data_IF_101593437705
#
_entry.id   IF_101593437705
#
_cell.length_a   1.000
_cell.length_b   1.000
_cell.length_c   1.000
_cell.angle_alpha   90.00
_cell.angle_beta   90.00
_cell.angle_gamma   90.00
#
_symmetry.space_group_name_H-M   'P 1'
#
loop_
_entity.id
_entity.type
_entity.pdbx_description
1 polymer ?
#
# COMPACT_ATOMS: atom_id res chain seq x y z
N UNK A 1 4.99 -28.96 1.45
CA UNK A 1 4.24 -30.17 0.63
C UNK A 1 3.09 -30.34 0.78
N UNK A 2 1.94 -30.58 0.14
CA UNK A 2 0.52 -30.82 0.26
C UNK A 2 0.50 -32.14 0.08
N UNK A 3 -0.94 -32.54 0.79
CA UNK A 3 -0.67 -33.80 1.06
C UNK A 3 -1.22 -34.94 -0.34
N UNK A 4 -0.89 -34.34 -1.22
CA UNK A 4 -1.22 -34.78 -2.77
C UNK A 4 0.27 -34.94 -3.24
N UNK A 5 1.27 -34.33 -3.08
CA UNK A 5 2.63 -33.97 -3.57
C UNK A 5 3.21 -35.41 -2.61
N UNK A 6 2.61 -35.69 -1.46
CA UNK A 6 2.99 -36.44 -0.84
C UNK A 6 2.48 -38.05 -1.20
N UNK A 7 1.38 -37.83 -1.70
CA UNK A 7 0.99 -39.38 -2.42
C UNK A 7 1.69 -39.27 -3.46
N UNK A 8 2.05 -38.81 -4.14
CA UNK A 8 2.19 -38.85 -5.43
C UNK A 8 3.95 -38.97 -5.31
N UNK A 9 5.05 -38.57 -4.80
CA UNK A 9 6.19 -38.93 -3.90
C UNK A 9 6.25 -40.16 -3.63
N UNK A 10 5.26 -40.61 -2.90
CA UNK A 10 5.44 -42.18 -2.84
C UNK A 10 4.86 -42.89 -3.75
N UNK A 11 4.09 -42.96 -4.88
CA UNK A 11 4.12 -43.92 -5.66
C UNK A 11 4.80 -43.63 -6.45
N UNK A 12 5.85 -42.77 -6.69
CA UNK A 12 6.80 -42.78 -7.63
C UNK A 12 7.95 -43.51 -7.05
N UNK A 13 8.28 -43.34 -6.12
CA UNK A 13 9.36 -44.13 -5.20
C UNK A 13 8.92 -45.87 -4.94
N UNK A 14 7.62 -46.32 -4.68
CA UNK A 14 7.14 -47.67 -4.65
C UNK A 14 7.44 -48.29 -6.31
N UNK A 15 6.80 -47.30 -7.56
CA UNK A 15 7.05 -47.85 -9.01
C UNK A 15 8.97 -47.89 -8.89
N UNK A 16 9.98 -47.36 -8.30
CA UNK A 16 11.09 -47.19 -8.29
C UNK A 16 11.54 -48.20 -7.35
N UNK A 17 10.99 -48.96 -6.67
CA UNK A 17 11.82 -50.39 -5.97
C UNK A 17 10.94 -51.35 -6.53
N UNK A 18 10.03 -51.37 -7.52
CA UNK A 18 9.43 -52.84 -7.85
C UNK A 18 10.40 -52.75 -9.12
N UNK A 19 11.51 -52.48 -9.60
CA UNK A 19 12.80 -52.47 -10.27
C UNK A 19 14.04 -53.35 -9.73
N UNK A 20 13.78 -53.48 -8.20
CA UNK A 20 14.41 -53.79 -7.27
C UNK A 20 13.81 -55.63 -6.47
N UNK A 21 14.86 -56.62 -6.94
CA UNK A 21 14.31 -57.76 -5.95
C UNK A 21 14.32 -57.62 -4.63
N UNK A 22 13.70 -56.74 -4.00
CA UNK A 22 13.80 -56.65 -2.41
C UNK A 22 13.51 -57.89 -1.55
N UNK A 23 12.89 -58.95 -2.19
CA UNK A 23 12.30 -60.07 -1.42
C UNK A 23 13.71 -60.97 -1.40
N UNK A 24 15.00 -61.04 -2.18
CA UNK A 24 15.89 -61.69 -2.37
C UNK A 24 17.23 -61.02 -1.53
N UNK A 25 16.97 -59.77 -1.22
CA UNK A 25 18.23 -58.77 -0.51
C UNK A 25 18.02 -59.25 1.08
N UNK A 26 19.00 -59.16 2.22
CA UNK A 26 19.13 -58.82 3.29
C UNK A 26 17.62 -57.71 4.01
N UNK A 27 17.39 -57.77 5.21
CA UNK A 27 16.48 -56.64 5.67
C UNK A 27 17.07 -55.50 5.69
N UNK A 28 18.38 -55.10 6.00
CA UNK A 28 19.11 -54.41 6.05
C UNK A 28 19.61 -53.48 4.51
N UNK A 29 19.70 -54.09 4.02
CA UNK A 29 20.16 -54.04 2.31
C UNK A 29 18.76 -53.49 1.80
N UNK A 30 17.65 -54.17 2.09
CA UNK A 30 16.12 -53.42 1.50
C UNK A 30 16.32 -52.04 1.82
N UNK A 31 16.39 -52.17 3.19
CA UNK A 31 16.31 -51.03 3.88
C UNK A 31 17.17 -49.90 3.37
N UNK A 32 18.35 -50.06 3.12
CA UNK A 32 18.97 -48.91 2.57
C UNK A 32 18.39 -48.83 0.96
N UNK A 33 17.71 -49.68 0.43
CA UNK A 33 17.59 -49.73 -1.03
C UNK A 33 16.47 -48.81 -0.58
N UNK A 34 15.50 -49.10 -0.13
CA UNK A 34 14.31 -47.96 0.31
C UNK A 34 14.85 -46.31 0.70
N UNK A 35 15.62 -46.21 1.35
CA UNK A 35 16.33 -44.89 1.37
C UNK A 35 16.62 -44.39 0.51
N UNK A 36 17.66 -45.27 -0.20
CA UNK A 36 18.53 -44.06 -1.28
C UNK A 36 17.04 -43.99 -2.56
N UNK A 37 16.10 -44.74 -3.12
CA UNK A 37 15.51 -44.62 -3.82
C UNK A 37 14.61 -43.60 -3.00
N UNK A 38 13.96 -43.23 -2.13
CA UNK A 38 13.16 -42.37 -1.35
C UNK A 38 14.35 -40.76 -1.64
N UNK A 39 15.46 -40.89 -1.30
CA UNK A 39 16.48 -39.70 -1.78
C UNK A 39 16.25 -39.60 -2.56
N UNK A 40 16.74 -40.00 -3.50
CA UNK A 40 16.67 -39.35 -5.04
C UNK A 40 15.54 -39.01 -5.72
N UNK A 41 14.44 -39.74 -5.15
CA UNK A 41 12.84 -39.08 -5.49
C UNK A 41 13.19 -37.66 -5.28
N UNK A 42 13.00 -37.47 -3.87
CA UNK A 42 13.06 -36.14 -3.19
C UNK A 42 13.82 -35.26 -3.70
N UNK A 43 15.26 -35.58 -3.95
CA UNK A 43 16.21 -34.68 -4.80
C UNK A 43 15.91 -34.25 -6.24
N UNK A 44 15.34 -35.05 -6.71
CA UNK A 44 14.54 -35.31 -8.11
C UNK A 44 13.40 -33.94 -8.14
N UNK A 45 12.77 -34.48 -7.32
CA UNK A 45 11.39 -33.37 -7.23
C UNK A 45 12.19 -31.63 -6.82
N UNK A 46 12.51 -31.73 -5.98
CA UNK A 46 13.27 -30.50 -5.07
C UNK A 46 14.18 -30.17 -6.68
N UNK A 47 14.65 -30.58 -7.09
CA UNK A 47 15.41 -29.73 -8.33
C UNK A 47 14.58 -29.57 -9.38
N UNK A 48 13.59 -30.40 -10.06
CA UNK A 48 12.72 -30.40 -10.80
C UNK A 48 12.19 -28.63 -10.56
N UNK A 49 11.63 -28.55 -9.35
CA UNK A 49 11.27 -27.62 -8.74
C UNK A 49 12.01 -26.04 -9.17
N UNK A 50 13.32 -26.10 -8.72
CA UNK A 50 14.49 -25.10 -9.15
C UNK A 50 14.45 -24.84 -10.50
N UNK A 51 13.97 -26.16 -11.24
CA UNK A 51 14.58 -25.49 -12.76
C UNK A 51 12.73 -24.87 -13.06
N UNK A 52 12.27 -25.12 -12.88
CA UNK A 52 10.57 -24.81 -13.17
C UNK A 52 10.69 -22.95 -12.90
N UNK A 53 11.17 -22.66 -11.28
CA UNK A 53 11.24 -21.62 -11.03
C UNK A 53 12.63 -20.84 -11.85
N UNK A 54 13.59 -21.30 -12.18
CA UNK A 54 14.23 -20.48 -13.17
C UNK A 54 13.70 -20.80 -14.62
N UNK A 55 13.30 -21.55 -15.69
CA UNK A 55 12.07 -21.11 -16.29
C UNK A 55 11.48 -20.14 -16.76
N UNK A 56 10.89 -20.08 -15.18
CA UNK A 56 9.84 -18.76 -14.96
C UNK A 56 10.42 -17.53 -14.86
N UNK A 57 11.96 -17.49 -14.50
CA UNK A 57 12.35 -16.04 -13.93
C UNK A 57 13.09 -15.86 -15.11
N UNK A 58 13.29 -16.55 -16.23
CA UNK A 58 13.91 -16.33 -17.82
C UNK A 58 12.40 -15.62 -18.68
N UNK A 59 11.26 -16.36 -18.30
CA UNK A 59 10.07 -15.31 -19.18
C UNK A 59 9.95 -14.37 -18.81
N UNK A 60 9.99 -14.06 -17.44
CA UNK A 60 9.88 -12.68 -16.72
C UNK A 60 10.65 -11.57 -17.24
N UNK A 61 12.27 -11.95 -17.08
CA UNK A 61 13.12 -10.78 -17.50
C UNK A 61 13.22 -10.62 -18.96
N UNK A 62 13.26 -9.56 -19.43
CA UNK A 62 13.31 -9.29 -21.34
C UNK A 62 14.15 -9.54 -21.98
N UNK A 63 14.98 -9.57 -21.20
CA UNK A 63 16.43 -9.82 -21.35
C UNK A 63 16.83 -11.49 -22.23
N UNK A 64 16.24 -12.16 -21.19
CA UNK A 64 16.47 -13.83 -21.37
C UNK A 64 15.17 -14.15 -21.99
N UNK A 65 14.07 -13.64 -22.18
CA UNK A 65 12.68 -14.27 -22.37
C UNK A 65 12.93 -14.54 -24.02
N UNK A 66 13.92 -14.50 -24.93
CA UNK A 66 13.58 -14.67 -26.09
C UNK A 66 14.93 -16.04 -26.35
N UNK A 67 15.35 -15.83 -24.92
CA UNK A 67 16.97 -16.63 -25.67
C UNK A 67 16.63 -18.37 -25.59
N UNK A 68 17.09 -19.05 -26.06
CA UNK A 68 17.12 -20.71 -26.85
C UNK A 68 17.33 -21.34 -25.58
N UNK A 69 18.77 -21.08 -25.18
CA UNK A 69 19.09 -21.32 -23.49
C UNK A 69 20.01 -20.57 -22.77
N UNK A 70 19.78 -20.45 -22.05
CA UNK A 70 20.67 -19.28 -20.62
C UNK A 70 21.34 -20.05 -19.26
N UNK A 71 22.78 -20.32 -19.22
CA UNK A 71 22.94 -20.31 -17.96
C UNK A 71 22.42 -19.96 -16.39
N UNK A 72 22.30 -21.18 -15.82
CA UNK A 72 21.66 -20.16 -14.31
C UNK A 72 22.47 -19.17 -13.90
N UNK A 73 23.49 -18.94 -14.09
CA UNK A 73 24.57 -17.92 -13.52
C UNK A 73 23.94 -16.63 -14.27
N UNK A 74 23.96 -16.68 -15.46
CA UNK A 74 23.19 -15.47 -16.22
C UNK A 74 21.79 -15.30 -16.22
N UNK A 75 20.65 -16.24 -16.06
CA UNK A 75 19.83 -15.95 -15.47
C UNK A 75 19.33 -14.70 -14.29
N UNK A 76 20.26 -15.44 -13.26
CA UNK A 76 20.31 -14.74 -12.13
C UNK A 76 20.88 -13.27 -12.00
N UNK A 77 22.14 -13.14 -12.93
CA UNK A 77 22.78 -12.31 -13.32
C UNK A 77 21.80 -11.12 -14.10
N UNK A 78 20.74 -11.39 -14.74
CA UNK A 78 20.22 -10.72 -15.79
C UNK A 78 18.57 -10.15 -14.91
N UNK A 79 18.77 -11.07 -13.60
CA UNK A 79 17.50 -11.07 -12.88
C UNK A 79 17.54 -9.81 -12.00
N UNK A 80 18.90 -9.95 -11.62
CA UNK A 80 19.26 -8.46 -10.37
C UNK A 80 19.28 -7.61 -11.24
N UNK A 81 19.76 -7.54 -12.01
CA UNK A 81 20.10 -6.19 -13.11
C UNK A 81 18.73 -5.60 -13.61
N UNK A 82 17.62 -6.50 -14.44
CA UNK A 82 16.40 -6.15 -14.66
C UNK A 82 15.82 -5.30 -13.19
N UNK A 83 15.86 -6.08 -11.89
CA UNK A 83 15.39 -6.12 -10.72
C UNK A 83 15.83 -4.14 -9.97
N UNK A 84 17.16 -4.22 -10.40
CA UNK A 84 17.72 -2.80 -9.74
C UNK A 84 17.24 -1.88 -10.78
N UNK A 85 17.65 -1.58 -12.06
CA UNK A 85 16.68 -1.31 -13.47
C UNK A 85 14.89 -0.59 -12.93
N UNK A 86 13.98 -1.42 -12.37
CA UNK A 86 12.97 -1.34 -12.12
C UNK A 86 12.39 -0.37 -10.75
N UNK A 87 13.55 -1.06 -9.87
CA UNK A 87 13.59 0.04 -8.25
C UNK A 87 14.12 1.35 -8.66
N UNK A 88 14.96 1.77 -9.60
CA UNK A 88 15.63 2.87 -10.14
C UNK A 88 14.50 3.42 -10.94
N UNK A 89 13.74 2.88 -11.61
CA UNK A 89 12.56 3.35 -12.58
C UNK A 89 11.48 3.68 -11.83
N UNK A 90 10.95 3.14 -10.54
CA UNK A 90 9.94 3.78 -9.79
C UNK A 90 10.32 4.69 -9.04
N UNK A 91 11.62 4.88 -8.30
CA UNK A 91 12.23 5.66 -7.44
C UNK A 91 12.17 7.35 -8.32
N UNK A 92 12.13 7.49 -9.73
CA UNK A 92 12.63 7.96 -10.70
C UNK A 92 10.96 8.61 -10.99
N UNK A 93 9.88 7.58 -11.17
CA UNK A 93 8.53 8.01 -11.15
C UNK A 93 7.66 8.67 -10.36
N UNK A 94 8.17 8.19 -8.92
CA UNK A 94 7.83 9.07 -7.73
C UNK A 94 8.69 9.92 -7.59
N UNK A 95 9.45 11.03 -8.09
CA UNK A 95 10.03 12.19 -7.70
C UNK A 95 9.60 12.87 -8.93
N UNK A 96 8.97 12.21 -10.22
CA UNK A 96 8.03 13.19 -11.30
C UNK A 96 6.80 13.09 -10.80
N UNK A 97 6.29 12.06 -9.60
CA UNK A 97 4.62 12.27 -9.43
C UNK A 97 4.38 12.97 -8.37
N UNK A 98 5.73 13.04 -7.23
CA UNK A 98 5.06 13.88 -6.30
C UNK A 98 5.62 15.72 -7.25
N UNK A 99 4.19 16.22 -6.94
CA UNK A 99 3.75 17.27 -7.27
C UNK A 99 5.11 18.13 -6.93
N UNK A 100 6.27 18.44 -7.35
CA UNK A 100 7.26 19.72 -7.17
C UNK A 100 5.75 21.33 -7.22
N UNK A 101 6.06 21.53 -6.43
CA UNK A 101 5.14 22.59 -6.15
C UNK A 101 5.00 23.40 -7.44
N UNK A 102 4.31 23.40 -8.59
CA UNK A 102 4.71 23.99 -9.78
C UNK A 102 5.05 25.75 -9.11
N UNK A 103 5.98 26.65 -9.75
CA UNK A 103 5.85 27.63 -9.10
C UNK A 103 5.40 28.85 -9.58
N UNK A 104 4.23 28.17 -10.36
CA UNK A 104 3.35 28.68 -10.97
C UNK A 104 2.00 29.30 -9.87
N UNK A 105 2.33 28.13 -9.04
CA UNK A 105 1.47 28.11 -8.23
C UNK A 105 2.01 28.03 -6.57
N UNK A 106 2.63 28.51 -6.45
CA UNK A 106 3.43 29.55 -4.82
C UNK A 106 2.34 29.60 -3.97
N UNK A 107 2.17 29.47 -2.64
CA UNK A 107 1.66 29.53 -1.96
C UNK A 107 1.41 31.63 -2.12
N UNK A 108 2.42 31.94 -2.35
CA UNK A 108 1.87 33.48 -2.87
C UNK A 108 1.25 33.94 -3.79
N UNK A 109 1.47 32.95 -5.30
CA UNK A 109 0.08 33.32 -5.99
C UNK A 109 -1.01 32.86 -5.99
N UNK A 110 -1.39 31.87 -4.82
CA UNK A 110 -2.57 31.26 -4.78
C UNK A 110 -3.10 32.27 -3.33
N UNK A 111 -2.43 32.95 -2.49
CA UNK A 111 -2.97 34.08 -1.90
C UNK A 111 -3.37 35.30 -2.25
N UNK A 112 -2.75 35.72 -3.27
CA UNK A 112 -2.83 37.12 -4.54
C UNK A 112 -4.01 36.24 -5.10
N UNK A 113 -4.31 35.69 -5.74
CA UNK A 113 -6.07 35.32 -6.15
C UNK A 113 -7.12 35.19 -4.74
N UNK A 114 -6.58 34.68 -3.76
CA UNK A 114 -7.60 35.21 -2.08
C UNK A 114 -7.95 36.51 -2.44
N UNK A 115 -6.98 37.52 -1.97
CA UNK A 115 -7.07 39.07 -1.90
C UNK A 115 -7.93 39.56 -3.25
N UNK A 116 -7.43 38.96 -4.55
CA UNK A 116 -8.27 39.36 -5.65
C UNK A 116 -9.69 38.70 -5.28
N UNK A 117 -10.10 37.86 -4.78
CA UNK A 117 -11.70 37.35 -5.14
C UNK A 117 -11.87 38.23 -3.86
N UNK A 118 -11.57 38.54 -2.72
CA UNK A 118 -12.34 39.38 -1.85
C UNK A 118 -12.88 40.61 -1.89
N UNK A 119 -11.50 41.25 -2.74
CA UNK A 119 -12.14 42.58 -3.40
C UNK A 119 -13.01 42.38 -4.36
N UNK A 120 -13.44 41.62 -5.50
CA UNK A 120 -14.45 41.51 -6.39
C UNK A 120 -15.62 41.78 -5.75
N UNK A 121 -15.83 40.80 -4.78
CA UNK A 121 -16.90 40.36 -3.57
C UNK A 121 -17.13 41.92 -2.92
N UNK A 122 -16.45 42.84 -2.34
CA UNK A 122 -16.61 44.20 -2.02
C UNK A 122 -17.06 45.03 -3.09
N UNK A 123 -16.87 44.65 -4.31
CA UNK A 123 -17.32 45.82 -5.36
C UNK A 123 -18.43 45.24 -6.10
N UNK A 124 -18.80 43.79 -5.77
CA UNK A 124 -20.26 43.72 -5.73
C UNK A 124 -20.93 43.69 -4.88
N UNK A 125 -20.99 43.37 -3.78
CA UNK A 125 -21.52 44.30 -2.39
C UNK A 125 -21.90 45.27 -2.19
N UNK A 126 -20.93 46.47 -3.25
CA UNK A 126 -20.98 48.08 -3.22
C UNK A 126 -21.99 48.32 -4.24
N UNK A 127 -21.85 47.63 -5.53
CA UNK A 127 -23.27 47.71 -6.43
C UNK A 127 -23.94 47.37 -6.66
N UNK A 128 -24.30 46.18 -5.75
CA UNK A 128 -25.66 45.48 -4.96
C UNK A 128 -26.23 46.71 -3.84
N UNK A 129 -25.65 47.32 -3.41
CA UNK A 129 -25.86 48.14 -2.40
C UNK A 129 -26.84 49.56 -3.27
N UNK A 130 -25.69 50.04 -4.17
CA UNK A 130 -26.32 50.78 -5.27
C UNK A 130 -27.22 50.87 -5.92
N UNK A 131 -27.47 49.38 -6.36
CA UNK A 131 -28.62 48.82 -6.95
C UNK A 131 -29.87 49.49 -6.14
N UNK A 132 -30.06 48.47 -4.60
CA UNK A 132 -31.00 48.38 -3.95
C UNK A 132 -31.79 49.84 -3.39
N UNK A 133 -30.13 50.87 -3.44
CA UNK A 133 -30.76 52.98 -3.08
C UNK A 133 -31.38 52.86 -4.34
N UNK A 134 -31.46 52.80 -5.44
CA UNK A 134 -32.02 53.52 -6.82
C UNK A 134 -33.09 52.48 -7.40
N UNK A 135 -33.43 51.22 -6.36
CA UNK A 135 -34.77 50.70 -6.34
C UNK A 135 -35.78 51.74 -5.28
N UNK A 136 -35.17 51.85 -3.60
CA UNK A 136 -35.93 52.57 -2.73
C UNK A 136 -35.80 54.10 -3.28
N UNK A 137 -35.34 54.35 -4.32
CA UNK A 137 -35.43 55.91 -4.49
C UNK A 137 -36.94 55.68 -5.72
N UNK A 138 -36.80 54.65 -6.70
CA UNK A 138 -37.82 54.53 -7.52
C UNK A 138 -38.76 54.29 -6.61
N UNK A 139 -39.20 53.52 -5.65
CA UNK A 139 -40.30 53.65 -5.07
C UNK A 139 -40.99 54.59 -3.98
N UNK A 140 -39.86 55.28 -3.93
CA UNK A 140 -40.49 57.01 -3.21
C UNK A 140 -40.60 58.53 -4.24
N UNK A 141 -40.04 57.62 -5.57
CA UNK A 141 -41.17 58.63 -6.71
C UNK A 141 -42.08 58.71 -7.49
N UNK A 142 -42.81 56.94 -7.03
CA UNK A 142 -44.05 56.59 -7.30
C UNK A 142 -45.47 56.92 -6.37
N UNK A 143 -44.75 57.04 -5.21
CA UNK A 143 -45.64 57.69 -3.96
C UNK A 143 -46.33 59.26 -4.71
N UNK A 144 -47.99 58.89 -4.45
CA UNK A 144 -48.01 60.07 -4.83
C UNK A 144 -48.32 61.15 -3.52
N UNK A 145 -48.17 62.27 -3.54
CA UNK A 145 -48.43 62.78 -2.37
C UNK A 145 -49.30 62.90 -1.62
N UNK A 146 -49.06 63.25 -0.26
CA UNK A 146 -49.91 62.70 0.69
C UNK A 146 -50.63 63.93 0.67
N UNK A 147 -51.83 63.41 0.53
CA UNK A 147 -52.94 64.68 0.64
C UNK A 147 -53.39 65.36 1.93
N UNK A 148 -53.39 66.23 1.86
CA UNK A 148 -53.73 67.17 3.52
C UNK A 148 -54.16 66.94 4.05
N UNK A 149 -53.28 67.51 5.12
CA UNK A 149 -53.80 66.89 6.46
C UNK A 149 -55.12 67.67 6.82
N UNK A 150 -56.10 66.95 8.13
CA UNK A 150 -56.37 68.32 9.14
C UNK A 150 -55.97 67.61 10.18
N UNK A 151 -55.96 68.16 11.45
CA UNK A 151 -55.52 67.79 12.67
C UNK A 151 -56.80 68.43 13.38
N UNK A 152 -57.24 68.41 14.64
CA UNK A 152 -56.43 67.21 15.94
C UNK A 152 -57.77 66.66 16.22
N UNK A 153 -57.14 66.02 17.36
CA UNK A 153 -58.02 65.95 18.99
C UNK A 153 -56.88 65.12 19.75
N UNK A 154 -57.17 65.01 20.84
CA UNK A 154 -56.74 65.33 22.64
C UNK A 154 -56.21 63.60 23.03
N UNK A 155 -55.05 63.51 24.10
CA UNK A 155 -54.80 63.08 24.70
C UNK A 155 -55.39 61.56 25.28
N UNK A 156 -54.62 60.49 26.11
CA UNK A 156 -53.88 60.80 26.86
C UNK A 156 -53.12 59.97 27.51
N UNK A 157 -52.00 60.52 28.34
CA UNK A 157 -50.67 59.44 29.25
C UNK A 157 -51.09 58.21 29.49
N UNK A 158 -50.46 57.08 28.96
CA UNK A 158 -50.35 56.23 30.24
C UNK A 158 -48.83 55.29 30.38
N UNK A 159 -47.92 55.10 30.70
CA UNK A 159 -47.05 54.00 31.30
C UNK A 159 -47.72 53.30 32.36
N UNK A 160 -47.62 51.99 32.69
CA UNK A 160 -46.08 51.64 33.13
C UNK A 160 -45.96 50.19 32.72
N UNK A 161 -44.31 49.85 32.29
CA UNK A 161 -44.35 48.30 33.04
C UNK A 161 -44.92 47.47 34.06
N UNK A 162 -43.65 46.30 34.81
CA UNK A 162 -43.21 45.57 34.09
C UNK A 162 -43.62 43.67 34.38
N UNK A 163 -43.11 42.90 34.52
CA UNK A 163 -42.94 41.27 35.11
C UNK A 163 -43.12 40.23 34.19
N UNK A 164 -42.18 39.01 33.94
CA UNK A 164 -41.35 38.65 35.05
C UNK A 164 -41.12 37.16 34.44
N UNK A 165 -39.75 36.73 34.99
CA UNK A 165 -39.43 34.85 35.19
C UNK A 165 -39.66 33.95 33.71
N UNK A 166 -38.54 33.19 33.70
CA UNK A 166 -37.97 32.51 35.10
C UNK A 166 -37.10 31.70 33.50
N UNK A 167 -36.02 30.88 33.97
CA UNK A 167 -35.57 30.31 34.80
C UNK A 167 -36.13 28.39 34.30
N UNK A 168 -35.07 27.83 33.65
CA UNK A 168 -35.17 26.54 33.31
C UNK A 168 -34.37 25.44 32.97
N UNK A 169 -33.36 24.99 33.38
CA UNK A 169 -32.33 23.97 33.40
C UNK A 169 -32.39 22.50 32.13
N UNK A 170 -31.95 22.18 31.68
CA UNK A 170 -32.00 21.06 31.70
C UNK A 170 -30.76 19.94 31.17
N UNK A 171 -30.94 19.07 31.40
CA UNK A 171 -29.33 18.10 31.64
C UNK A 171 -29.57 16.82 31.17
N UNK A 172 -28.75 15.83 29.97
CA UNK A 172 -28.43 15.22 29.83
C UNK A 172 -27.60 14.75 29.08
N UNK A 173 -26.18 14.40 29.52
CA UNK A 173 -25.69 13.10 30.01
C UNK A 173 -26.40 12.16 29.00
N UNK A 174 -25.26 11.14 28.38
CA UNK A 174 -24.81 9.90 28.57
C UNK A 174 -23.86 9.26 27.55
N UNK A 175 -22.88 8.72 28.12
CA UNK A 175 -22.03 7.29 28.17
C UNK A 175 -21.68 7.12 26.84
N UNK A 176 -20.96 6.15 26.19
CA UNK A 176 -19.47 5.52 26.86
C UNK A 176 -19.12 4.74 26.22
N UNK A 177 -17.67 4.25 26.06
CA UNK A 177 -16.95 3.10 25.64
C UNK A 177 -15.55 3.11 25.16
N UNK A 178 -14.93 2.50 26.18
CA UNK A 178 -13.52 2.14 27.03
C UNK A 178 -12.99 1.08 25.46
N UNK A 179 -12.00 1.20 24.95
CA UNK A 179 -11.56 -0.43 24.49
C UNK A 179 -9.36 -0.47 24.98
N UNK A 180 -9.48 -1.53 25.95
CA UNK A 180 -7.73 -1.35 26.79
C UNK A 180 -7.69 -2.71 25.74
N UNK A 181 -6.03 -2.72 25.38
CA UNK A 181 -5.71 -4.14 24.59
C UNK A 181 -4.15 -4.42 25.35
N UNK A 182 -4.34 -5.33 26.22
CA UNK A 182 -2.83 -6.35 26.81
C UNK A 182 -2.80 -7.49 26.38
N UNK A 183 -2.15 -7.59 25.68
CA UNK A 183 -1.28 -9.35 25.70
C UNK A 183 0.25 -9.41 25.03
N UNK A 184 1.28 -9.57 25.28
CA UNK A 184 1.67 -10.61 26.07
C UNK A 184 2.96 -11.30 25.91
N UNK A 185 4.29 -10.94 26.91
CA UNK A 185 5.44 -11.49 26.81
C UNK A 185 5.41 -13.08 26.66
N UNK A 186 6.12 -13.46 25.86
CA UNK A 186 7.06 -15.04 26.29
C UNK A 186 8.35 -14.88 25.78
N UNK A 187 9.10 -15.91 26.54
CA UNK A 187 10.94 -15.72 26.67
C UNK A 187 11.21 -16.82 26.09
N UNK A 188 11.96 -17.30 25.75
CA UNK A 188 13.13 -18.41 25.92
C UNK A 188 13.17 -19.49 24.63
N UNK A 189 14.62 -20.01 24.38
CA UNK A 189 15.49 -20.36 24.89
C UNK A 189 17.20 -20.80 23.51
N UNK A 190 18.30 -20.61 24.23
CA UNK A 190 19.73 -20.97 23.77
C UNK A 190 19.82 -22.36 23.02
N UNK A 191 20.51 -22.36 22.02
CA UNK A 191 21.48 -23.28 21.69
C UNK A 191 22.21 -23.02 20.66
N UNK A 192 23.30 -23.22 20.96
CA UNK A 192 25.01 -23.58 20.28
C UNK A 192 24.79 -23.98 19.37
N UNK A 193 25.22 -23.96 18.04
CA UNK A 193 26.47 -24.63 16.97
C UNK A 193 27.08 -24.27 16.21
N UNK A 194 28.26 -24.35 16.05
CA UNK A 194 28.86 -23.51 14.62
C UNK A 194 29.84 -24.79 14.31
N UNK A 195 30.34 -25.09 13.13
CA UNK A 195 31.61 -25.58 12.70
C UNK A 195 31.40 -24.85 11.47
N UNK A 196 32.93 -23.77 11.23
CA UNK A 196 33.52 -23.53 10.00
C UNK A 196 34.70 -23.57 10.27
N UNK A 197 35.77 -24.58 9.70
CA UNK A 197 36.91 -24.41 8.94
C UNK A 197 37.22 -26.22 8.75
N UNK A 198 37.59 -26.50 7.63
CA UNK A 198 39.02 -26.91 7.70
C UNK A 198 39.10 -25.99 6.10
N UNK A 199 40.15 -24.92 6.56
CA UNK A 199 41.34 -24.56 5.01
C UNK A 199 42.03 -25.78 4.55
N UNK A 200 42.09 -25.23 3.16
CA UNK A 200 43.20 -25.58 2.17
C UNK A 200 44.27 -26.84 2.55
N UNK A 201 44.81 -27.58 1.69
CA UNK A 201 45.61 -28.42 1.28
C UNK A 201 45.50 -29.30 0.09
N UNK A 202 45.58 -29.29 -1.02
CA UNK A 202 46.36 -28.98 -1.77
C UNK A 202 46.65 -29.10 -3.49
N UNK A 203 46.12 -28.59 -4.64
CA UNK A 203 47.65 -28.77 -5.42
C UNK A 203 47.97 -30.24 -6.18
N UNK A 204 47.62 -30.65 -7.42
CA UNK A 204 48.41 -30.23 -8.70
C UNK A 204 47.44 -30.90 -9.74
N UNK A 205 47.49 -29.98 -10.71
CA UNK A 205 47.46 -30.34 -12.79
C UNK A 205 48.98 -30.95 -12.70
N UNK A 206 47.81 -31.87 -13.40
CA UNK A 206 48.68 -32.81 -14.30
C UNK A 206 47.67 -33.06 -15.79
N UNK A 207 48.20 -32.25 -16.86
CA UNK A 207 47.76 -32.00 -18.44
C UNK A 207 49.73 -32.67 -18.73
N UNK A 208 48.94 -33.76 -19.80
CA UNK A 208 50.33 -34.50 -21.07
C UNK A 208 49.78 -35.31 -22.13
N UNK A 209 49.10 -34.46 -23.00
CA UNK A 209 49.94 -34.31 -24.10
C UNK A 209 49.79 -35.59 -25.24
N UNK A 210 49.19 -35.68 -26.53
CA UNK A 210 48.75 -36.08 -27.29
C UNK A 210 50.69 -36.86 -27.50
N UNK A 211 50.74 -38.47 -28.31
CA UNK A 211 50.80 -38.84 -29.45
C UNK A 211 50.07 -39.38 -29.66
#
# INVERSE_FOLDING_TARGET
>A
MNDDEIRELNARVERALEDFDLESMTEEEAQQVRRRVHHRSVEKQRRDGIKLRLARLTELVPSLSMARSTKKTNVLQETIKYMTMLRRSVAELETQMTPEADPKWSAAALSALDEQLAEEERIIARVQARINAIKAQRVTRDQPPPASTPAPARAVDTTPAPSSSDESLNASSTHSSSASRVTRRTRTASADDSPTDPSATGRTRRTRRRT
#
